data_IF_374899258290
#
_entry.id   IF_374899258290
#
_cell.length_a   1.000
_cell.length_b   1.000
_cell.length_c   1.000
_cell.angle_alpha   90.00
_cell.angle_beta   90.00
_cell.angle_gamma   90.00
#
_symmetry.space_group_name_H-M   'P 1'
#
loop_
_entity.id
_entity.type
_entity.pdbx_description
1 polymer ?
#
# COMPACT_ATOMS: atom_id res chain seq x y z
N UNK A 1 -15.07 -9.26 -2.68
CA UNK A 1 -15.13 -9.63 -1.33
C UNK A 1 -15.77 -7.59 -1.04
N UNK A 2 -17.15 -8.19 -0.49
CA UNK A 2 -17.75 -7.18 -0.16
C UNK A 2 -17.20 -6.66 0.81
N UNK A 3 -16.91 -5.37 0.84
CA UNK A 3 -15.96 -4.23 2.53
C UNK A 3 -17.51 -4.19 2.93
N UNK A 4 -17.67 -5.07 4.81
CA UNK A 4 -18.72 -4.05 5.12
C UNK A 4 -18.57 -3.30 5.52
N UNK A 5 -19.22 -1.42 5.43
CA UNK A 5 -19.23 -0.63 5.46
C UNK A 5 -19.56 -0.77 7.24
N UNK A 6 -18.28 -0.15 8.33
CA UNK A 6 -19.10 -0.21 9.67
C UNK A 6 -19.16 1.07 10.01
N UNK A 7 -20.42 1.31 10.03
CA UNK A 7 -20.72 2.65 10.53
C UNK A 7 -21.03 2.71 12.01
N UNK A 8 -21.42 3.83 12.68
CA UNK A 8 -21.33 4.02 14.03
C UNK A 8 -22.85 4.57 13.95
N UNK A 9 -23.69 3.96 14.67
CA UNK A 9 -25.21 4.03 15.19
C UNK A 9 -25.15 5.06 16.37
N UNK A 10 -25.72 6.33 16.49
CA UNK A 10 -25.98 6.93 17.80
C UNK A 10 -25.95 6.27 18.96
N UNK A 11 -26.20 5.15 19.27
CA UNK A 11 -26.70 4.36 20.36
C UNK A 11 -25.56 2.37 20.44
N UNK A 12 -24.69 2.67 20.21
CA UNK A 12 -23.44 1.71 20.08
C UNK A 12 -23.73 0.47 21.28
N UNK A 13 -23.97 -0.76 21.06
CA UNK A 13 -23.50 -1.84 21.47
C UNK A 13 -22.17 -1.87 21.68
N UNK A 14 -21.67 -2.15 23.05
CA UNK A 14 -20.04 -2.23 23.35
C UNK A 14 -19.30 -3.04 21.94
N UNK A 15 -19.54 -4.31 20.89
CA UNK A 15 -19.49 -5.19 20.69
C UNK A 15 -19.11 -4.84 19.11
N UNK A 16 -19.82 -3.53 18.70
CA UNK A 16 -19.71 -2.99 17.63
C UNK A 16 -18.91 -1.69 17.74
N UNK A 17 -18.67 -1.31 19.03
CA UNK A 17 -17.38 -0.34 19.14
C UNK A 17 -15.95 -0.89 18.83
N UNK A 18 -16.16 -2.50 19.97
CA UNK A 18 -15.06 -3.11 19.55
C UNK A 18 -14.66 -3.38 18.19
N UNK A 19 -15.34 -3.72 16.86
CA UNK A 19 -15.36 -3.97 15.77
C UNK A 19 -14.58 -3.01 15.00
N UNK A 20 -15.35 -1.62 15.14
CA UNK A 20 -15.12 -0.35 14.56
C UNK A 20 -14.07 -0.18 15.38
N UNK A 21 -13.51 -0.34 16.22
CA UNK A 21 -12.32 0.16 16.96
C UNK A 21 -10.77 -0.38 16.31
N UNK A 22 -11.52 -2.17 16.27
CA UNK A 22 -10.42 -2.80 15.38
C UNK A 22 -10.45 -2.61 13.30
N UNK A 23 -11.57 -2.06 13.11
CA UNK A 23 -11.20 -1.82 12.00
C UNK A 23 -10.49 -0.38 11.67
N UNK A 24 -10.40 0.32 12.77
CA UNK A 24 -9.42 1.62 12.83
C UNK A 24 -8.49 1.39 12.66
N UNK A 25 -7.89 0.86 14.04
CA UNK A 25 -6.62 0.22 13.95
C UNK A 25 -5.75 -0.55 12.69
N UNK A 26 -6.74 -0.91 12.09
CA UNK A 26 -6.40 -1.72 10.96
C UNK A 26 -6.26 -1.03 10.11
N UNK A 27 -7.12 -0.22 9.56
CA UNK A 27 -6.79 1.06 8.43
C UNK A 27 -5.50 2.22 8.81
N UNK A 28 -5.52 2.57 9.61
CA UNK A 28 -4.92 3.65 10.08
C UNK A 28 -3.21 2.84 10.36
N UNK A 29 -2.92 1.88 10.65
CA UNK A 29 -1.54 1.21 11.18
C UNK A 29 -1.22 0.00 10.02
N UNK A 30 -2.57 0.11 9.06
CA UNK A 30 -2.17 -1.04 8.32
C UNK A 30 -1.99 -2.41 9.22
N UNK A 31 -1.70 -3.58 7.92
CA UNK A 31 -2.04 -4.78 8.45
C UNK A 31 -1.02 -5.44 9.85
N UNK A 32 -0.39 -4.44 10.09
CA UNK A 32 0.67 -4.67 11.02
C UNK A 32 0.25 -5.09 12.47
N UNK A 33 1.20 -6.59 13.04
CA UNK A 33 0.88 -6.77 14.59
C UNK A 33 1.03 -5.20 15.72
N UNK A 34 0.61 -4.99 16.23
CA UNK A 34 0.30 -3.75 16.87
C UNK A 34 0.63 -4.81 18.82
N UNK A 35 1.75 -3.73 19.06
CA UNK A 35 2.01 -4.48 20.62
C UNK A 35 1.34 -3.43 21.35
N UNK A 36 1.10 -4.04 22.71
CA UNK A 36 0.51 -3.11 23.80
C UNK A 36 0.90 -1.91 23.87
N UNK A 37 2.23 -1.89 23.98
CA UNK A 37 2.44 -0.30 23.77
C UNK A 37 2.01 0.93 22.86
N UNK A 38 1.69 0.08 21.81
CA UNK A 38 0.80 0.84 20.51
C UNK A 38 -0.26 0.74 20.61
N UNK A 39 -1.06 0.33 21.12
CA UNK A 39 -2.56 0.65 21.72
C UNK A 39 -2.70 2.08 22.30
N UNK A 40 -4.03 2.64 22.15
CA UNK A 40 -4.12 3.76 22.64
C UNK A 40 -5.40 3.94 23.44
N UNK A 41 -5.31 3.18 24.94
CA UNK A 41 -6.68 3.47 25.66
C UNK A 41 -7.30 4.15 25.86
N UNK A 42 -6.61 5.24 25.71
CA UNK A 42 -7.23 6.90 26.28
C UNK A 42 -8.28 7.06 24.91
N UNK A 43 -7.79 6.92 23.98
CA UNK A 43 -8.30 7.19 22.51
C UNK A 43 -9.80 6.12 22.85
N UNK A 44 -9.76 4.89 22.74
CA UNK A 44 -10.77 3.64 22.46
C UNK A 44 -11.73 4.56 23.56
N UNK A 45 -11.07 4.62 24.90
CA UNK A 45 -12.56 4.80 25.78
C UNK A 45 -13.45 6.41 25.85
N UNK A 46 -12.33 6.78 25.05
CA UNK A 46 -13.16 8.01 24.65
C UNK A 46 -14.45 7.65 23.07
N UNK A 47 -13.89 7.34 22.75
CA UNK A 47 -14.70 6.12 21.28
C UNK A 47 -16.01 5.68 21.97
N UNK A 48 -15.66 4.49 22.52
CA UNK A 48 -16.81 3.36 23.57
C UNK A 48 -17.74 4.68 24.30
N UNK A 49 -16.98 5.96 24.92
CA UNK A 49 -18.00 6.54 25.68
C UNK A 49 -18.84 7.58 24.87
N UNK A 50 -18.71 7.35 23.91
CA UNK A 50 -19.30 8.30 22.31
C UNK A 50 -18.94 9.73 22.63
N UNK A 51 -17.72 10.51 23.01
CA UNK A 51 -16.79 11.59 23.02
C UNK A 51 -16.50 11.82 21.90
N UNK A 52 -15.59 10.46 21.53
CA UNK A 52 -15.77 10.84 19.33
C UNK A 52 -16.17 9.93 18.72
N UNK A 53 -16.80 11.02 17.29
CA UNK A 53 -17.21 10.70 16.78
C UNK A 53 -15.62 8.86 15.88
N UNK A 54 -16.15 8.50 14.76
CA UNK A 54 -15.37 7.75 14.13
C UNK A 54 -14.68 8.41 13.60
N UNK A 55 -14.79 9.49 12.70
CA UNK A 55 -13.91 10.20 12.41
C UNK A 55 -13.03 10.78 13.17
N UNK A 56 -13.25 11.39 14.73
CA UNK A 56 -12.48 11.93 16.24
C UNK A 56 -11.77 10.59 16.07
N UNK A 57 -12.36 9.54 15.71
CA UNK A 57 -11.22 8.12 16.54
C UNK A 57 -9.86 8.09 15.37
N UNK A 58 -10.44 8.05 13.95
CA UNK A 58 -9.45 7.89 12.83
C UNK A 58 -8.62 8.98 13.04
N UNK A 59 -8.83 10.14 13.93
CA UNK A 59 -7.72 11.41 13.65
C UNK A 59 -6.91 11.33 14.63
N UNK A 60 -7.47 11.00 16.10
CA UNK A 60 -6.89 11.13 17.37
C UNK A 60 -5.46 10.01 16.95
N UNK A 61 -5.87 8.96 16.53
CA UNK A 61 -5.11 7.71 16.05
C UNK A 61 -4.07 7.49 15.25
N UNK A 62 -4.80 8.67 13.96
CA UNK A 62 -3.26 8.93 13.34
C UNK A 62 -2.46 10.28 13.87
N UNK A 63 -3.06 10.85 14.66
CA UNK A 63 -2.00 12.00 15.26
C UNK A 63 -1.33 11.44 16.92
N UNK A 64 -1.48 9.94 16.83
CA UNK A 64 -0.54 9.52 17.99
C UNK A 64 0.58 9.37 17.82
N UNK A 65 1.28 9.35 19.34
CA UNK A 65 3.08 9.00 18.62
C UNK A 65 3.18 7.68 18.30
N UNK A 66 2.34 6.90 18.37
CA UNK A 66 2.57 5.74 17.62
C UNK A 66 2.82 5.42 16.28
N UNK A 67 1.73 6.41 15.90
CA UNK A 67 1.59 7.12 13.97
C UNK A 67 2.80 7.39 13.64
N UNK A 68 3.12 8.48 14.32
CA UNK A 68 4.85 9.44 14.27
C UNK A 68 5.39 8.95 14.36
N UNK A 69 5.85 8.00 15.11
CA UNK A 69 6.73 7.09 14.94
C UNK A 69 6.98 5.68 14.00
N UNK A 70 5.94 5.28 13.65
CA UNK A 70 5.57 4.10 12.82
C UNK A 70 6.02 4.76 11.13
N UNK A 71 5.65 6.14 11.13
CA UNK A 71 5.25 6.43 9.67
C UNK A 71 6.11 7.40 9.81
N UNK A 72 6.84 8.93 10.31
CA UNK A 72 6.68 10.06 9.83
C UNK A 72 8.31 10.58 10.17
N UNK A 73 8.61 9.26 11.56
CA UNK A 73 10.24 9.23 11.54
C UNK A 73 11.21 7.86 11.00
N UNK A 74 10.17 7.36 10.43
CA UNK A 74 11.13 5.99 10.03
C UNK A 74 11.04 5.92 8.61
N UNK A 75 9.92 7.07 8.13
CA UNK A 75 10.15 7.19 6.48
C UNK A 75 10.57 9.04 6.23
N UNK A 76 10.83 8.83 4.83
CA UNK A 76 10.84 10.36 4.14
C UNK A 76 9.61 10.91 4.00
N UNK A 77 9.26 12.24 4.33
CA UNK A 77 8.20 13.14 4.16
C UNK A 77 7.27 12.69 2.73
N UNK A 78 7.75 12.06 1.52
CA UNK A 78 6.86 12.10 0.35
C UNK A 78 6.78 10.69 0.99
N UNK A 79 7.03 9.75 1.39
CA UNK A 79 6.71 8.46 1.92
C UNK A 79 5.68 8.29 2.69
N UNK A 80 5.91 9.32 4.04
CA UNK A 80 5.05 9.70 5.13
C UNK A 80 3.41 10.27 4.26
N UNK A 81 3.48 11.45 3.13
CA UNK A 81 2.56 11.47 2.27
C UNK A 81 1.41 10.51 1.55
N UNK A 82 3.06 9.71 1.24
CA UNK A 82 2.00 8.79 0.42
C UNK A 82 0.79 7.40 1.48
N UNK A 83 1.37 7.13 2.40
CA UNK A 83 0.59 6.97 3.25
C UNK A 83 -0.15 7.24 4.21
N UNK A 84 -0.07 8.36 4.38
CA UNK A 84 -1.56 9.28 4.66
C UNK A 84 -2.47 9.49 4.15
N UNK A 85 -2.25 9.10 2.59
CA UNK A 85 -2.82 9.25 1.33
C UNK A 85 -4.16 8.13 1.77
N UNK A 86 -3.42 6.90 1.57
CA UNK A 86 -3.65 5.40 1.84
C UNK A 86 -4.54 5.01 2.84
N UNK A 87 -4.14 5.52 4.17
CA UNK A 87 -4.47 5.35 5.36
C UNK A 87 -6.12 6.13 5.65
N UNK A 88 -5.69 7.36 5.37
CA UNK A 88 -6.71 8.07 5.38
C UNK A 88 -7.50 8.46 4.44
N UNK A 89 -7.64 8.74 3.14
CA UNK A 89 -8.43 8.93 2.18
C UNK A 89 -8.58 7.29 0.99
N UNK A 90 -8.19 6.69 1.39
CA UNK A 90 -7.97 5.16 0.69
C UNK A 90 -8.05 4.94 -0.45
N UNK A 91 -6.40 6.02 -1.18
CA UNK A 91 -6.06 6.21 -2.51
C UNK A 91 -4.87 6.56 -2.48
N UNK A 92 -3.93 6.56 -3.49
CA UNK A 92 -2.88 7.61 -4.27
C UNK A 92 -3.37 8.67 -4.23
N UNK A 93 -1.70 9.40 -4.13
CA UNK A 93 -1.49 10.42 -4.59
C UNK A 93 -1.73 10.43 -5.95
N UNK A 94 -3.09 11.64 -6.96
CA UNK A 94 -3.29 11.96 -7.84
C UNK A 94 -1.70 12.54 -8.54
N UNK A 95 -1.55 13.48 -8.19
CA UNK A 95 -0.01 13.93 -8.65
C UNK A 95 1.09 14.44 -8.08
N UNK A 96 2.15 15.27 -8.54
CA UNK A 96 3.02 15.73 -7.65
C UNK A 96 2.91 17.18 -6.64
N UNK A 97 1.60 18.02 -7.00
CA UNK A 97 1.23 18.97 -6.89
C UNK A 97 0.69 18.71 -5.22
N UNK A 98 -0.09 17.74 -5.27
CA UNK A 98 -0.87 17.30 -3.93
C UNK A 98 0.44 16.88 -3.05
N UNK A 99 1.22 16.16 -3.77
CA UNK A 99 2.31 15.92 -2.49
C UNK A 99 3.19 16.83 -2.10
N UNK A 100 3.07 18.06 -3.05
CA UNK A 100 4.36 19.14 -2.69
C UNK A 100 3.48 20.58 -1.81
N UNK A 101 1.58 19.89 -1.55
CA UNK A 101 1.45 20.74 -0.71
C UNK A 101 1.23 20.31 0.56
N UNK A 102 1.36 19.01 0.70
CA UNK A 102 1.14 17.93 1.74
C UNK A 102 2.86 18.51 2.30
N UNK A 103 3.63 17.78 1.66
CA UNK A 103 4.75 18.13 2.21
C UNK A 103 4.93 19.55 2.92
N UNK A 104 4.98 20.30 2.21
CA UNK A 104 4.91 21.76 2.25
C UNK A 104 3.91 22.34 3.95
N UNK A 105 2.95 21.59 3.97
CA UNK A 105 2.02 21.49 5.26
C UNK A 105 2.93 21.08 6.54
N UNK A 106 3.36 19.92 6.05
CA UNK A 106 4.16 19.35 7.29
C UNK A 106 4.77 19.83 7.73
N UNK A 107 5.85 20.41 7.24
CA UNK A 107 7.19 21.74 7.12
C UNK A 107 6.57 22.46 7.57
N UNK A 108 5.50 23.50 7.87
CA UNK A 108 5.39 25.05 7.64
C UNK A 108 4.24 24.67 9.05
N UNK A 109 3.12 24.11 9.25
CA UNK A 109 1.98 23.59 9.88
C UNK A 109 2.26 22.38 11.09
N UNK A 110 3.28 21.80 10.75
CA UNK A 110 3.86 20.43 11.49
C UNK A 110 2.79 19.52 11.48
N UNK A 111 3.09 18.48 12.23
CA UNK A 111 2.38 17.01 12.46
C UNK A 111 0.78 16.94 12.32
N UNK A 112 0.34 17.72 13.38
CA UNK A 112 -1.05 17.80 13.90
C UNK A 112 -1.85 18.01 12.52
N UNK A 113 -1.34 18.96 12.24
CA UNK A 113 -2.02 19.73 11.11
C UNK A 113 -2.26 19.11 9.70
N UNK A 114 -0.75 18.52 9.51
CA UNK A 114 -0.89 17.31 8.39
C UNK A 114 -1.90 16.45 8.39
N UNK A 115 -2.25 16.03 9.58
CA UNK A 115 -2.73 14.64 9.67
C UNK A 115 -4.28 15.12 9.23
N UNK A 116 -4.88 16.59 10.25
CA UNK A 116 -6.20 17.22 10.29
C UNK A 116 -6.46 17.44 8.95
N UNK A 117 -5.71 18.26 8.05
CA UNK A 117 -5.93 18.40 6.68
C UNK A 117 -6.39 17.26 5.56
N UNK A 118 -6.01 15.80 5.99
CA UNK A 118 -6.69 14.85 5.35
C UNK A 118 -8.33 14.40 6.13
N UNK A 119 -8.21 14.33 7.15
CA UNK A 119 -9.05 13.80 7.89
C UNK A 119 -10.86 14.84 7.81
N UNK A 120 -10.41 16.18 8.10
CA UNK A 120 -11.21 16.86 8.05
C UNK A 120 -11.42 17.67 5.96
N UNK A 121 -10.75 17.08 5.70
CA UNK A 121 -11.06 17.54 4.00
C UNK A 121 -12.47 16.95 3.74
N UNK A 122 -13.12 17.89 2.66
CA UNK A 122 -13.92 17.42 1.75
C UNK A 122 -13.99 16.14 1.20
N UNK A 123 -13.00 15.65 0.34
CA UNK A 123 -12.99 14.76 0.06
C UNK A 123 -13.47 13.29 1.19
N UNK A 124 -12.60 13.20 2.45
CA UNK A 124 -13.28 12.67 3.48
C UNK A 124 -14.48 12.38 3.90
N UNK A 125 -15.03 14.03 4.00
CA UNK A 125 -16.26 13.74 4.07
C UNK A 125 -17.23 13.28 3.20
N UNK A 126 -17.26 13.57 2.04
CA UNK A 126 -18.29 13.19 0.89
C UNK A 126 -18.00 11.42 1.07
N UNK A 127 -17.01 11.01 1.36
CA UNK A 127 -16.72 9.46 0.84
C UNK A 127 -16.70 8.79 2.29
N UNK A 128 -16.36 8.88 3.23
CA UNK A 128 -16.53 8.15 4.65
C UNK A 128 -17.89 8.70 5.22
N UNK A 129 -17.72 10.46 5.37
CA UNK A 129 -18.95 10.87 6.81
C UNK A 129 -18.07 11.04 8.05
N UNK A 130 -18.75 11.61 8.71
CA UNK A 130 -17.91 11.01 10.29
C UNK A 130 -17.92 10.13 10.83
N UNK A 131 -18.77 9.00 10.13
CA UNK A 131 -19.59 7.69 10.73
C UNK A 131 -18.71 6.51 10.50
N UNK A 132 -17.94 6.66 9.36
CA UNK A 132 -17.34 5.44 8.68
C UNK A 132 -16.07 5.54 9.26
N UNK A 133 -15.63 4.59 8.89
CA UNK A 133 -14.07 3.84 9.00
C UNK A 133 -13.51 3.92 7.86
N UNK A 134 -12.68 4.62 7.54
CA UNK A 134 -11.74 4.58 5.89
C UNK A 134 -11.48 3.33 5.58
N UNK A 135 -11.36 3.02 4.18
CA UNK A 135 -11.41 2.29 3.32
C UNK A 135 -10.82 1.86 2.00
N UNK A 136 -9.84 1.40 1.48
CA UNK A 136 -9.51 1.27 0.29
C UNK A 136 -10.30 1.48 -0.63
N UNK A 137 -10.34 2.65 -1.53
CA UNK A 137 -10.90 2.50 -2.80
C UNK A 137 -10.32 2.70 -4.01
N UNK A 138 -9.81 1.58 -4.15
CA UNK A 138 -9.27 0.88 -5.27
C UNK A 138 -10.41 0.53 -6.42
N UNK A 139 -11.46 0.29 -6.22
CA UNK A 139 -12.29 -0.30 -7.07
C UNK A 139 -13.01 0.33 -8.13
N UNK A 140 -13.29 2.18 -7.62
CA UNK A 140 -14.04 2.27 -8.31
C UNK A 140 -13.00 3.88 -9.43
N UNK A 141 -13.42 3.73 -10.74
CA UNK A 141 -12.83 4.77 -11.41
C UNK A 141 -13.91 5.72 -11.63
N UNK A 142 -13.26 7.11 -11.33
CA UNK A 142 -13.75 8.34 -11.56
C UNK A 142 -13.85 8.90 -12.94
N UNK A 143 -14.69 9.45 -13.49
CA UNK A 143 -14.82 9.67 -14.80
C UNK A 143 -14.32 11.17 -14.96
N UNK A 144 -13.05 11.33 -16.10
CA UNK A 144 -12.22 12.22 -16.16
C UNK A 144 -10.86 11.72 -15.21
N UNK A 145 -11.04 10.96 -14.55
CA UNK A 145 -9.63 10.53 -13.80
C UNK A 145 -8.85 9.06 -14.76
N UNK A 146 -7.23 9.65 -14.60
CA UNK A 146 -6.45 8.30 -15.16
C UNK A 146 -6.73 7.08 -14.78
N UNK A 147 -6.13 5.85 -16.01
CA UNK A 147 -6.19 4.69 -14.93
C UNK A 147 -5.21 4.81 -14.21
N UNK A 148 -4.41 5.39 -14.35
CA UNK A 148 -2.98 5.65 -13.32
C UNK A 148 -3.15 5.80 -12.22
N UNK A 149 -4.39 6.39 -11.78
CA UNK A 149 -4.64 6.54 -10.45
C UNK A 149 -4.60 5.51 -9.96
N UNK A 150 -5.87 4.43 -10.65
CA UNK A 150 -5.82 3.29 -9.73
C UNK A 150 -5.03 2.20 -9.78
N UNK A 151 -3.57 2.47 -10.73
CA UNK A 151 -2.87 1.43 -10.58
C UNK A 151 -1.94 2.26 -9.63
N UNK A 152 -1.61 3.20 -9.43
CA UNK A 152 -0.60 3.67 -8.02
C UNK A 152 -2.03 3.17 -7.08
N UNK A 153 -2.98 3.50 -6.33
CA UNK A 153 -3.18 2.39 -5.66
C UNK A 153 -3.62 0.67 -5.40
N UNK A 154 -3.40 0.38 -6.47
CA UNK A 154 -2.82 -1.12 -6.33
C UNK A 154 -1.48 -1.56 -6.42
N UNK A 155 -0.45 -0.30 -6.51
CA UNK A 155 0.45 -0.88 -5.89
C UNK A 155 0.96 -0.32 -4.79
N UNK A 156 0.22 0.53 -4.17
CA UNK A 156 0.85 0.46 -2.69
C UNK A 156 0.11 -0.56 -1.81
N UNK A 157 -0.54 -1.26 -1.93
CA UNK A 157 -1.06 -2.68 -1.71
C UNK A 157 -0.21 -3.50 -1.21
N UNK A 158 0.29 -3.35 -0.24
CA UNK A 158 1.10 -4.84 0.35
C UNK A 158 0.85 -6.24 0.08
N UNK A 159 -0.46 -6.59 -0.18
CA UNK A 159 -1.13 -7.64 -0.12
C UNK A 159 -0.97 -8.21 1.44
N UNK A 160 -1.79 -9.53 1.13
CA UNK A 160 -2.50 -10.25 2.73
C UNK A 160 -1.73 -10.02 4.05
N UNK A 161 -0.30 -10.36 3.32
CA UNK A 161 0.56 -10.96 4.44
C UNK A 161 1.51 -9.69 4.76
N UNK A 162 1.75 -8.27 3.99
CA UNK A 162 2.79 -7.72 4.07
C UNK A 162 1.87 -6.49 5.13
N UNK A 163 2.87 -5.38 5.67
CA UNK A 163 2.68 -3.88 6.23
C UNK A 163 3.33 -2.91 5.56
N UNK A 164 3.02 -1.81 5.57
CA UNK A 164 3.60 -0.41 5.42
C UNK A 164 4.90 0.00 5.59
N UNK A 165 5.39 -0.64 6.66
CA UNK A 165 6.51 -0.43 7.26
C UNK A 165 7.21 -0.63 6.95
N UNK A 166 7.40 -1.85 6.03
CA UNK A 166 8.56 -2.72 5.33
C UNK A 166 8.88 -2.19 4.04
N UNK A 167 7.77 -1.52 3.13
CA UNK A 167 7.54 -0.78 1.95
C UNK A 167 8.04 0.45 2.09
N UNK A 168 9.83 0.80 1.10
CA UNK A 168 9.61 1.79 0.36
C UNK A 168 9.09 2.62 -0.71
N UNK A 169 9.21 3.68 -1.31
CA UNK A 169 8.05 4.41 -1.86
C UNK A 169 8.19 3.56 -2.96
N UNK A 170 6.84 3.17 -3.72
CA UNK A 170 6.95 3.02 -5.16
C UNK A 170 6.57 3.65 -6.07
N UNK A 171 5.25 4.79 -5.59
CA UNK A 171 4.89 6.12 -6.20
C UNK A 171 5.77 7.02 -6.71
N UNK A 172 6.65 7.34 -5.82
CA UNK A 172 7.55 8.45 -5.93
C UNK A 172 8.01 9.22 -7.51
N UNK A 173 8.42 7.83 -8.21
CA UNK A 173 9.06 7.73 -9.34
C UNK A 173 7.78 7.91 -10.51
N UNK A 174 6.59 7.08 -10.16
CA UNK A 174 5.25 7.13 -10.94
C UNK A 174 4.72 9.12 -10.91
N UNK A 175 4.98 9.40 -9.89
CA UNK A 175 3.78 10.47 -9.78
C UNK A 175 4.30 11.57 -10.53
N UNK A 176 6.07 11.69 -9.78
CA UNK A 176 6.54 12.88 -10.54
C UNK A 176 6.89 12.73 -11.76
N UNK A 177 6.63 11.38 -12.58
CA UNK A 177 7.08 11.39 -14.08
C UNK A 177 5.83 10.89 -14.82
N UNK A 178 4.68 10.77 -14.22
CA UNK A 178 3.44 10.98 -14.94
C UNK A 178 3.14 9.42 -15.77
N UNK A 179 4.11 8.64 -15.26
CA UNK A 179 3.98 7.40 -15.82
C UNK A 179 3.34 6.27 -14.94
N UNK A 180 2.85 5.04 -15.73
CA UNK A 180 2.17 3.89 -14.37
C UNK A 180 3.40 3.77 -13.49
N UNK A 181 3.24 2.61 -12.35
CA UNK A 181 3.91 2.88 -11.34
C UNK A 181 4.66 0.90 -12.12
N UNK A 182 5.82 0.72 -11.88
CA UNK A 182 6.66 -0.34 -11.75
C UNK A 182 5.64 -1.93 -11.55
N UNK A 183 5.40 -2.47 -12.07
CA UNK A 183 4.47 -3.55 -11.73
C UNK A 183 5.13 -4.21 -10.46
N UNK A 184 3.66 -4.47 -9.64
CA UNK A 184 3.97 -5.03 -8.07
C UNK A 184 4.69 -6.64 -9.03
N UNK A 185 6.02 -6.65 -8.14
CA UNK A 185 6.69 -7.93 -8.52
C UNK A 185 7.57 -8.06 -9.65
N UNK A 186 8.04 -6.93 -10.43
CA UNK A 186 9.37 -6.71 -10.44
C UNK A 186 10.30 -6.43 -9.45
N UNK A 187 10.51 -6.87 -8.40
CA UNK A 187 11.10 -6.97 -7.36
C UNK A 187 12.34 -6.97 -7.70
N UNK A 188 12.94 -5.49 -7.93
CA UNK A 188 14.37 -5.67 -8.29
C UNK A 188 15.06 -6.51 -6.95
N UNK A 189 15.76 -7.56 -7.48
CA UNK A 189 16.38 -8.32 -6.48
C UNK A 189 17.69 -7.37 -6.24
N UNK A 190 17.67 -6.73 -5.21
CA UNK A 190 18.71 -5.96 -4.45
C UNK A 190 19.33 -6.85 -3.42
N UNK A 191 20.28 -7.99 -4.50
CA UNK A 191 20.71 -8.27 -4.36
C UNK A 191 22.07 -8.12 -5.00
N UNK A 192 23.26 -7.46 -4.74
CA UNK A 192 24.47 -7.22 -5.95
C UNK A 192 25.25 -8.45 -6.50
N UNK A 193 24.74 -8.81 -6.61
CA UNK A 193 24.66 -10.47 -8.14
C UNK A 193 24.16 -9.83 -9.17
N UNK A 194 25.18 -10.43 -9.97
CA UNK A 194 25.34 -10.64 -11.58
C UNK A 194 23.84 -11.11 -11.63
N UNK A 195 23.25 -10.62 -12.68
CA UNK A 195 22.04 -11.49 -13.85
C UNK A 195 22.17 -11.63 -14.73
N UNK A 196 21.42 -13.04 -15.11
CA UNK A 196 21.51 -13.58 -16.04
C UNK A 196 20.37 -13.86 -17.00
N UNK A 197 20.26 -13.51 -18.18
CA UNK A 197 19.85 -14.05 -19.22
C UNK A 197 19.27 -15.18 -19.45
N UNK A 198 18.62 -16.30 -19.55
CA UNK A 198 18.88 -17.42 -19.90
C UNK A 198 17.51 -17.62 -20.87
N UNK A 199 18.27 -18.23 -22.31
CA UNK A 199 17.29 -18.24 -23.13
C UNK A 199 17.07 -19.83 -23.38
N UNK A 200 15.69 -20.28 -23.31
CA UNK A 200 15.73 -22.13 -23.77
C UNK A 200 14.69 -22.24 -24.42
N UNK A 201 14.16 -23.60 -25.18
CA UNK A 201 13.04 -24.07 -25.89
C UNK A 201 12.98 -25.60 -25.21
N UNK A 202 11.56 -25.61 -24.55
CA UNK A 202 10.59 -26.66 -24.73
C UNK A 202 11.11 -27.85 -25.80
N UNK A 203 10.89 -28.95 -24.57
CA UNK A 203 11.02 -30.33 -25.51
C UNK A 203 9.44 -30.59 -25.86
N UNK A 204 8.67 -30.22 -25.59
CA UNK A 204 7.30 -30.36 -25.23
C UNK A 204 6.59 -29.63 -26.50
N UNK A 205 6.31 -30.41 -27.62
CA UNK A 205 5.58 -30.30 -28.92
C UNK A 205 3.65 -30.38 -28.59
N UNK A 206 3.57 -28.78 -28.26
CA UNK A 206 2.28 -28.95 -28.74
C UNK A 206 1.39 -28.64 -30.40
N UNK A 207 1.47 -29.86 -30.75
CA UNK A 207 0.80 -30.03 -31.61
C UNK A 207 1.67 -29.43 -33.31
N UNK A 208 1.55 -28.41 -33.89
CA UNK A 208 1.71 -28.00 -34.95
C UNK A 208 2.63 -26.33 -34.65
N UNK A 209 2.43 -26.29 -33.35
CA UNK A 209 3.53 -24.94 -33.38
C UNK A 209 4.73 -25.22 -33.51
N UNK A 210 5.62 -24.28 -34.14
CA UNK A 210 7.15 -23.85 -33.56
C UNK A 210 7.34 -23.84 -32.63
N UNK A 211 8.93 -24.48 -32.06
CA UNK A 211 9.24 -24.57 -31.16
C UNK A 211 9.42 -22.82 -30.59
N UNK A 212 8.90 -22.07 -29.13
CA UNK A 212 8.89 -21.25 -29.06
C UNK A 212 10.31 -20.73 -28.14
N UNK A 213 11.41 -19.91 -28.48
CA UNK A 213 11.94 -19.87 -27.24
C UNK A 213 11.57 -19.14 -25.66
N UNK A 214 11.99 -19.38 -25.07
CA UNK A 214 11.15 -18.83 -23.78
C UNK A 214 12.72 -17.92 -23.16
N UNK A 215 12.52 -16.89 -22.17
CA UNK A 215 13.65 -16.04 -22.07
C UNK A 215 13.40 -15.77 -20.10
N UNK A 216 14.52 -15.86 -19.70
CA UNK A 216 13.65 -16.15 -18.06
C UNK A 216 15.02 -15.22 -17.64
N UNK A 217 15.51 -14.13 -16.40
CA UNK A 217 16.09 -13.45 -16.03
C UNK A 217 16.30 -14.13 -14.24
N UNK A 218 17.38 -14.08 -14.18
CA UNK A 218 17.65 -15.15 -12.91
C UNK A 218 18.88 -14.40 -12.52
N UNK A 219 19.37 -14.40 -10.99
CA UNK A 219 20.29 -14.32 -10.32
C UNK A 219 21.23 -15.32 -10.01
N UNK A 220 22.47 -14.67 -10.03
CA UNK A 220 23.78 -15.81 -10.19
C UNK A 220 23.33 -16.95 -9.19
N UNK A 221 23.02 -16.69 -8.00
CA UNK A 221 22.29 -17.53 -6.71
C UNK A 221 21.88 -18.69 -7.20
N UNK A 222 20.51 -18.52 -8.08
CA UNK A 222 19.22 -19.38 -8.33
C UNK A 222 19.90 -19.51 -9.63
N UNK A 223 20.91 -19.12 -11.17
CA UNK A 223 21.33 -19.77 -11.82
C UNK A 223 21.64 -21.67 -12.10
N UNK A 224 22.21 -22.18 -11.37
CA UNK A 224 22.03 -23.29 -11.25
C UNK A 224 21.08 -24.39 -10.98
N UNK A 225 20.17 -24.00 -9.77
CA UNK A 225 18.95 -24.68 -9.30
C UNK A 225 17.89 -24.29 -11.05
N UNK A 226 18.01 -23.29 -11.23
CA UNK A 226 17.38 -22.98 -12.70
C UNK A 226 17.46 -23.44 -13.86
N UNK A 227 18.66 -23.70 -14.11
CA UNK A 227 19.44 -24.99 -15.45
C UNK A 227 19.12 -26.28 -15.39
N UNK A 228 19.01 -26.75 -13.94
CA UNK A 228 18.52 -27.72 -13.23
C UNK A 228 17.16 -28.14 -13.64
N UNK A 229 16.31 -27.00 -13.14
CA UNK A 229 15.00 -27.61 -13.79
C UNK A 229 14.44 -27.40 -15.12
N UNK A 230 15.23 -26.53 -16.19
CA UNK A 230 15.08 -26.32 -17.43
C UNK A 230 15.05 -27.92 -17.82
N UNK A 231 16.31 -28.42 -17.74
CA UNK A 231 16.84 -29.48 -17.73
C UNK A 231 16.27 -30.99 -17.34
N UNK A 232 15.48 -31.11 -16.64
CA UNK A 232 14.62 -31.91 -15.77
C UNK A 232 13.36 -31.57 -16.55
N UNK A 233 13.01 -30.93 -16.98
CA UNK A 233 11.28 -30.50 -17.89
C UNK A 233 11.99 -31.00 -19.32
N UNK A 234 13.05 -31.42 -19.59
CA UNK A 234 13.32 -31.50 -20.76
C UNK A 234 13.72 -30.33 -21.72
N UNK A 235 14.15 -29.48 -21.35
CA UNK A 235 14.12 -28.33 -22.17
C UNK A 235 16.03 -27.86 -22.64
N UNK A 236 15.99 -27.20 -23.72
CA UNK A 236 17.28 -27.13 -23.92
C UNK A 236 17.51 -25.48 -24.30
N UNK A 237 18.75 -25.31 -22.93
CA UNK A 237 18.91 -24.14 -23.15
C UNK A 237 20.00 -23.52 -24.25
N UNK A 238 19.56 -22.45 -25.08
CA UNK A 238 20.38 -21.89 -25.93
C UNK A 238 21.12 -20.96 -25.76
N UNK A 239 21.03 -20.17 -24.70
CA UNK A 239 21.98 -18.97 -24.51
C UNK A 239 21.97 -18.54 -23.22
N UNK A 240 22.97 -18.43 -21.97
CA UNK A 240 23.31 -17.63 -20.92
C UNK A 240 24.22 -16.37 -21.25
N UNK A 241 23.36 -15.01 -21.28
CA UNK A 241 24.34 -14.13 -20.99
C UNK A 241 23.98 -13.23 -20.03
N UNK A 242 25.11 -12.94 -19.59
CA UNK A 242 25.01 -11.18 -18.62
C UNK A 242 23.67 -10.21 -18.82
N UNK A 243 22.74 -10.06 -17.88
CA UNK A 243 21.70 -8.84 -18.15
C UNK A 243 21.91 -8.06 -18.11
#
# INVERSE_FOLDING_TARGET
MTTATLTSPANQDRSQAADIIRAAYRQVFGNRYLMELDVQPSIEALFINGDLTVQGLVTALAQSDTYRRLYLEANSPYRFVELNFKHLLGRAPRDQAEISEHVRRLSDEGFEAEIASYTYSNEYLNNFGIDTVPYARTATTVVGESTVAYQRTQAMDPGFAGFDGDQASVLQVSVASRTNPTAYGARKVVGGGKLFNISWTSKVQLGTARRSAQRSVVSYGSLSKTIQSIQAQGGRILTIANA
#
